data_IF_445464714656
#
_entry.id   IF_445464714656
#
_cell.length_a   1.000
_cell.length_b   1.000
_cell.length_c   1.000
_cell.angle_alpha   90.00
_cell.angle_beta   90.00
_cell.angle_gamma   90.00
#
_symmetry.space_group_name_H-M   'P 1'
#
loop_
_entity.id
_entity.type
_entity.pdbx_description
1 polymer ?
#
# COMPACT_ATOMS: atom_id res chain seq x y z
N UNK A 1 1.02 -13.82 -63.92
CA UNK A 1 2.01 -13.03 -63.07
C UNK A 1 0.43 -12.67 -62.06
N UNK A 2 -0.31 -13.39 -61.76
CA UNK A 2 -0.93 -12.76 -60.62
C UNK A 2 -1.69 -13.89 -59.93
N UNK A 3 -1.32 -15.24 -59.41
CA UNK A 3 -1.36 -16.26 -58.54
C UNK A 3 -0.24 -15.88 -57.57
N UNK A 4 0.93 -15.04 -57.52
CA UNK A 4 1.82 -15.10 -56.60
C UNK A 4 1.12 -13.79 -55.54
N UNK A 5 0.90 -12.96 -55.93
CA UNK A 5 -0.52 -11.68 -55.48
C UNK A 5 -1.49 -11.85 -54.40
N UNK A 6 -1.88 -13.00 -54.79
CA UNK A 6 -3.37 -13.67 -53.85
C UNK A 6 -2.40 -14.65 -52.68
N UNK A 7 -1.68 -15.11 -52.56
CA UNK A 7 -0.99 -15.73 -51.32
C UNK A 7 -0.07 -14.52 -50.47
N UNK A 8 -0.20 -13.40 -51.02
CA UNK A 8 0.27 -12.34 -50.11
C UNK A 8 -0.40 -11.53 -49.15
N UNK A 9 -1.75 -11.37 -49.49
CA UNK A 9 -2.70 -11.50 -49.08
C UNK A 9 -3.38 -12.08 -47.85
N UNK A 10 -2.96 -13.41 -48.33
CA UNK A 10 -3.65 -14.39 -46.89
C UNK A 10 -2.38 -14.98 -45.95
N UNK A 11 -1.01 -14.35 -46.13
CA UNK A 11 0.14 -14.38 -44.84
C UNK A 11 0.07 -13.33 -43.69
N UNK A 12 -1.65 -11.36 -44.25
CA UNK A 12 -0.96 -10.81 -43.60
C UNK A 12 -2.37 -11.18 -42.06
N UNK A 13 -3.29 -11.62 -41.88
CA UNK A 13 -4.01 -12.04 -41.55
C UNK A 13 -3.64 -12.64 -40.18
N UNK A 14 -2.65 -13.18 -39.69
CA UNK A 14 -2.05 -13.83 -38.82
C UNK A 14 -1.17 -13.02 -38.00
N UNK A 15 -1.20 -12.06 -37.72
CA UNK A 15 -0.27 -10.76 -36.55
C UNK A 15 -1.51 -10.06 -35.99
N UNK A 16 -2.40 -10.80 -35.39
CA UNK A 16 -3.27 -9.77 -34.58
C UNK A 16 -2.79 -9.76 -33.24
N UNK A 17 -2.35 -8.72 -33.05
CA UNK A 17 -1.12 -8.48 -31.79
C UNK A 17 -2.21 -8.93 -30.24
N UNK A 18 -1.40 -9.26 -29.02
CA UNK A 18 -2.24 -9.94 -27.91
C UNK A 18 -2.46 -8.40 -27.14
N UNK A 19 -2.84 -7.31 -27.94
CA UNK A 19 -2.80 -5.94 -27.47
C UNK A 19 -4.43 -5.88 -26.40
N UNK A 20 -5.07 -6.73 -26.93
CA UNK A 20 -6.80 -7.00 -26.55
C UNK A 20 -7.19 -6.92 -25.42
N UNK A 21 -6.29 -8.39 -24.71
CA UNK A 21 -6.14 -8.89 -23.21
C UNK A 21 -5.30 -7.95 -22.60
N UNK A 22 -4.12 -6.88 -22.59
CA UNK A 22 -3.54 -6.23 -21.87
C UNK A 22 -4.56 -5.32 -21.55
N UNK A 23 -5.29 -4.60 -22.75
CA UNK A 23 -5.88 -3.31 -22.53
C UNK A 23 -7.05 -3.91 -21.34
N UNK A 24 -7.42 -4.81 -21.70
CA UNK A 24 -8.62 -5.36 -20.81
C UNK A 24 -8.11 -5.42 -18.97
N UNK A 25 -7.28 -6.36 -19.33
CA UNK A 25 -6.82 -6.17 -17.32
C UNK A 25 -6.31 -4.49 -16.74
N UNK A 26 -5.48 -4.05 -18.25
CA UNK A 26 -4.90 -2.95 -17.19
C UNK A 26 -6.37 -1.84 -17.02
N UNK A 27 -7.15 -1.95 -18.15
CA UNK A 27 -8.43 -1.19 -17.81
C UNK A 27 -9.34 -1.63 -16.45
N UNK A 28 -9.81 -2.75 -16.11
CA UNK A 28 -10.10 -3.67 -14.96
C UNK A 28 -9.31 -2.68 -13.18
N UNK A 29 -8.16 -2.92 -13.78
CA UNK A 29 -7.52 -2.56 -12.42
C UNK A 29 -7.58 -0.86 -12.29
N UNK A 30 -7.17 -0.19 -13.68
CA UNK A 30 -7.91 1.60 -13.49
C UNK A 30 -9.24 2.09 -12.60
N UNK A 31 -10.05 1.17 -12.91
CA UNK A 31 -11.52 1.69 -12.71
C UNK A 31 -11.58 0.77 -11.19
N UNK A 32 -10.45 0.22 -10.28
CA UNK A 32 -10.56 -0.36 -8.90
C UNK A 32 -10.29 0.82 -8.23
N UNK A 33 -11.06 0.83 -7.11
CA UNK A 33 -10.16 1.88 -6.16
C UNK A 33 -9.68 1.92 -4.79
N UNK A 34 -9.35 2.38 -4.05
CA UNK A 34 -8.15 1.93 -3.26
C UNK A 34 -8.48 3.13 -2.31
N UNK A 35 -8.47 2.30 -0.89
CA UNK A 35 -8.46 3.33 0.33
C UNK A 35 -7.44 2.51 1.64
N UNK A 36 -7.64 3.13 2.55
CA UNK A 36 -6.93 2.33 3.85
C UNK A 36 -8.22 1.27 4.59
N UNK A 37 -7.98 0.49 4.86
CA UNK A 37 -8.28 -0.04 5.75
C UNK A 37 -8.27 0.06 7.28
N UNK A 38 -7.59 -1.09 7.81
CA UNK A 38 -6.95 -0.81 9.17
C UNK A 38 -5.44 -0.76 9.25
N UNK A 39 -5.02 0.02 10.26
CA UNK A 39 -3.77 -0.43 10.80
C UNK A 39 -3.51 -1.34 11.92
N UNK A 40 -3.06 -2.33 12.19
CA UNK A 40 -2.51 -3.39 12.57
C UNK A 40 -1.21 -3.62 13.32
N UNK A 41 -0.74 -4.42 14.53
CA UNK A 41 0.13 -4.66 14.99
C UNK A 41 0.70 -3.35 15.44
N UNK A 42 0.58 -2.48 15.50
CA UNK A 42 1.76 -0.97 16.06
C UNK A 42 2.96 -1.45 17.06
N UNK A 43 4.16 -1.73 16.76
CA UNK A 43 5.04 -1.83 18.01
C UNK A 43 6.16 -0.93 17.77
N UNK A 44 6.51 -0.11 18.77
CA UNK A 44 7.54 1.13 18.97
C UNK A 44 8.03 0.69 19.51
N UNK A 45 9.82 0.58 19.23
CA UNK A 45 10.75 -0.15 20.19
C UNK A 45 10.74 -1.60 20.59
N UNK A 46 9.40 -2.27 20.02
CA UNK A 46 9.44 -3.39 20.79
C UNK A 46 8.39 -3.67 21.66
N UNK A 47 7.75 -2.57 21.60
CA UNK A 47 6.37 -2.80 22.66
C UNK A 47 5.04 -2.33 22.11
N UNK A 48 4.36 -3.43 22.15
CA UNK A 48 2.86 -3.23 21.24
C UNK A 48 2.28 -2.59 21.79
N UNK A 49 1.62 -1.33 20.90
CA UNK A 49 0.86 -0.02 20.94
C UNK A 49 -0.78 0.27 20.48
N UNK A 50 -0.81 -1.16 20.05
CA UNK A 50 -2.29 -1.53 19.37
C UNK A 50 -3.18 -0.84 20.24
N UNK A 51 -3.43 -1.39 21.71
CA UNK A 51 -4.55 -0.80 22.49
C UNK A 51 -3.93 0.59 23.60
N UNK A 52 -3.63 1.60 23.25
CA UNK A 52 -3.11 2.53 24.24
C UNK A 52 -3.76 3.55 23.92
N UNK A 53 -5.17 3.58 24.92
CA UNK A 53 -5.93 5.13 24.25
C UNK A 53 -5.73 6.35 25.36
N UNK A 54 -4.55 6.10 26.66
CA UNK A 54 -4.05 6.85 27.61
C UNK A 54 -2.76 6.82 27.63
N UNK A 55 -2.02 7.69 27.93
CA UNK A 55 -0.52 8.10 29.16
C UNK A 55 -1.27 7.10 29.70
N UNK A 56 -1.37 6.62 30.87
CA UNK A 56 -1.65 5.46 31.97
C UNK A 56 -2.19 4.42 31.59
N UNK A 57 -2.21 3.55 29.83
CA UNK A 57 -2.22 2.42 29.61
C UNK A 57 -0.79 2.26 29.28
N UNK A 58 -0.03 3.16 29.18
CA UNK A 58 1.16 3.09 28.85
C UNK A 58 2.42 2.64 30.03
N UNK A 59 2.83 1.44 30.48
CA UNK A 59 3.56 0.59 31.46
C UNK A 59 4.87 1.20 31.76
N UNK A 60 5.13 1.68 33.01
CA UNK A 60 6.84 2.04 32.99
C UNK A 60 7.75 1.11 32.72
N UNK A 61 7.67 -0.04 32.46
CA UNK A 61 8.41 -1.08 31.54
C UNK A 61 8.23 -0.62 30.19
N UNK A 62 7.19 -0.65 30.16
CA UNK A 62 7.24 -0.34 28.36
C UNK A 62 7.75 1.62 28.06
N UNK A 63 7.75 2.05 29.03
CA UNK A 63 8.40 3.34 28.81
C UNK A 63 9.72 3.18 29.23
N UNK A 64 10.72 2.83 29.79
CA UNK A 64 11.80 2.17 30.16
C UNK A 64 12.17 1.53 28.77
N UNK A 65 11.87 0.63 28.36
CA UNK A 65 12.56 0.04 27.09
C UNK A 65 12.50 0.80 25.81
N UNK A 66 11.18 1.82 25.81
CA UNK A 66 11.30 2.98 24.73
C UNK A 66 12.51 3.86 24.79
N UNK A 67 12.20 4.07 26.03
CA UNK A 67 13.98 5.10 26.42
C UNK A 67 14.79 4.87 26.47
N UNK A 68 15.37 3.62 26.64
CA UNK A 68 16.17 3.10 26.59
C UNK A 68 16.45 2.57 25.07
N UNK A 69 15.98 2.67 23.97
CA UNK A 69 16.38 2.69 22.36
C UNK A 69 16.66 4.09 22.27
N UNK A 70 15.56 4.86 22.66
CA UNK A 70 16.08 5.90 22.59
C UNK A 70 17.44 6.75 22.57
N UNK A 71 18.02 6.33 24.00
CA UNK A 71 19.18 6.56 24.23
C UNK A 71 20.24 5.77 23.22
N UNK A 72 19.99 4.79 22.54
CA UNK A 72 20.67 3.66 22.24
C UNK A 72 20.63 4.63 20.29
N UNK A 73 19.83 5.85 20.38
CA UNK A 73 19.57 6.66 19.45
C UNK A 73 18.84 5.68 17.98
N UNK A 74 17.99 5.01 18.46
CA UNK A 74 16.73 4.24 17.96
C UNK A 74 15.42 4.29 18.12
N UNK A 75 14.75 4.30 17.56
CA UNK A 75 13.52 4.56 17.14
C UNK A 75 12.74 3.56 16.52
N UNK A 76 13.10 2.23 16.67
CA UNK A 76 12.05 1.27 15.56
C UNK A 76 10.62 1.62 15.67
N UNK A 77 9.93 1.44 14.66
CA UNK A 77 8.50 1.48 14.35
C UNK A 77 7.69 0.19 13.25
N UNK A 78 7.24 -0.85 13.49
CA UNK A 78 6.84 -1.72 12.66
C UNK A 78 5.22 -1.68 12.64
N UNK A 79 4.64 -2.31 11.61
CA UNK A 79 3.09 -2.31 11.81
C UNK A 79 2.47 -2.62 10.48
N UNK A 80 0.79 -3.02 10.25
CA UNK A 80 1.08 -3.41 8.98
C UNK A 80 -0.11 -2.44 8.32
N UNK A 81 0.28 -2.13 7.49
CA UNK A 81 -1.67 -1.02 7.10
C UNK A 81 -2.49 -2.18 5.85
N UNK A 82 -3.73 -2.58 6.42
CA UNK A 82 -4.33 -2.99 5.01
C UNK A 82 -4.75 -2.04 4.14
N UNK A 83 -4.60 -2.03 2.66
CA UNK A 83 -5.35 -1.52 1.85
C UNK A 83 -6.31 -2.10 1.36
N UNK A 84 -7.55 -1.26 1.03
CA UNK A 84 -8.87 -2.53 0.34
C UNK A 84 -8.67 -1.80 -0.71
N UNK A 85 -9.41 -2.93 -1.76
CA UNK A 85 -9.04 -2.51 -3.07
C UNK A 85 -11.05 -3.18 -3.42
N UNK A 86 -11.52 -2.22 -4.16
CA UNK A 86 -12.92 -2.21 -4.36
C UNK A 86 -12.88 -2.38 -6.07
N UNK A 87 -13.17 -3.67 -6.52
CA UNK A 87 -13.63 -3.93 -7.87
C UNK A 87 -15.19 -3.67 -8.40
N UNK A 88 -15.21 -2.49 -9.36
CA UNK A 88 -16.58 -2.57 -9.80
C UNK A 88 -16.97 -3.12 -10.76
N UNK A 89 -16.13 -3.63 -11.48
CA UNK A 89 -16.29 -4.35 -12.62
C UNK A 89 -17.10 -5.92 -12.12
N UNK A 90 -18.03 -6.12 -13.73
CA UNK A 90 -18.24 -7.79 -13.63
C UNK A 90 -17.12 -9.28 -13.39
N UNK A 91 -15.36 -8.60 -13.69
CA UNK A 91 -14.96 -9.52 -13.96
C UNK A 91 -14.15 -9.55 -12.79
N UNK A 92 -13.18 -10.47 -12.77
CA UNK A 92 -12.01 -10.31 -11.64
C UNK A 92 -10.65 -9.41 -11.90
N UNK A 93 -10.49 -8.48 -11.04
CA UNK A 93 -9.21 -8.06 -11.11
C UNK A 93 -8.13 -9.04 -10.08
N UNK A 94 -6.81 -8.03 -10.86
CA UNK A 94 -5.33 -9.00 -9.79
C UNK A 94 -4.16 -8.19 -9.78
N UNK A 95 -3.78 -7.77 -8.84
CA UNK A 95 -2.57 -6.66 -8.35
C UNK A 95 -1.46 -8.36 -8.61
N UNK A 96 -0.55 -8.56 -9.04
CA UNK A 96 0.99 -9.14 -8.45
C UNK A 96 1.83 -9.19 -7.62
N UNK A 97 2.45 -7.66 -8.25
CA UNK A 97 3.28 -6.86 -7.43
C UNK A 97 2.68 -5.60 -7.06
N UNK A 98 3.17 -5.19 -5.67
CA UNK A 98 2.60 -3.64 -4.91
C UNK A 98 3.69 -2.82 -4.73
N UNK A 99 4.39 -2.06 -5.50
CA UNK A 99 5.77 -0.97 -4.61
C UNK A 99 4.74 0.59 -4.01
N UNK A 100 5.00 0.45 -2.87
CA UNK A 100 4.93 1.29 -2.08
C UNK A 100 5.61 2.27 -1.26
N UNK A 101 5.44 3.60 -0.96
CA UNK A 101 5.81 4.66 -0.17
C UNK A 101 5.11 4.78 1.02
N UNK A 102 5.43 4.70 2.53
CA UNK A 102 4.93 5.43 3.63
C UNK A 102 5.43 6.51 3.71
N UNK A 103 4.79 7.47 4.69
CA UNK A 103 4.86 8.66 5.18
C UNK A 103 4.20 8.50 6.45
N UNK A 104 4.81 9.13 7.42
CA UNK A 104 3.80 10.22 8.42
C UNK A 104 4.38 11.32 8.40
N UNK A 105 2.92 11.95 8.34
CA UNK A 105 2.26 13.43 7.60
C UNK A 105 3.14 13.48 6.57
N UNK A 106 3.94 14.32 6.42
CA UNK A 106 5.08 14.66 4.89
C UNK A 106 6.01 14.28 4.84
N UNK A 107 6.88 13.18 6.33
CA UNK A 107 8.59 12.80 6.17
C UNK A 107 7.87 11.32 5.85
N UNK A 108 8.67 10.98 4.28
CA UNK A 108 9.01 9.41 4.15
C UNK A 108 9.31 8.27 4.97
N UNK A 109 8.82 7.54 5.28
CA UNK A 109 9.07 6.63 6.24
C UNK A 109 9.97 5.45 5.91
N UNK A 110 9.28 5.12 4.58
CA UNK A 110 10.01 3.40 4.55
C UNK A 110 9.25 3.34 3.08
N UNK A 111 9.66 2.57 1.77
CA UNK A 111 9.74 1.86 0.37
C UNK A 111 10.06 0.73 0.60
N UNK A 112 9.28 0.43 -0.12
CA UNK A 112 9.56 -1.21 -0.52
C UNK A 112 8.08 -1.72 -1.17
N UNK A 113 8.54 -3.32 -1.56
CA UNK A 113 7.01 -4.22 -2.49
C UNK A 113 6.51 -5.25 -1.60
N UNK A 114 5.39 -5.40 -2.31
CA UNK A 114 4.67 -6.33 -2.02
C UNK A 114 4.36 -7.63 -2.89
N UNK A 115 5.07 -8.50 -3.10
CA UNK A 115 5.17 -9.77 -4.10
C UNK A 115 4.52 -10.86 -4.13
N UNK A 116 3.01 -10.54 -3.58
CA UNK A 116 2.03 -11.19 -3.70
C UNK A 116 1.11 -11.19 -4.35
N UNK A 117 0.50 -12.15 -5.71
CA UNK A 117 -0.93 -12.02 -6.15
C UNK A 117 -1.78 -12.05 -5.28
N UNK A 118 -2.74 -10.83 -5.93
CA UNK A 118 -4.03 -10.91 -4.81
C UNK A 118 -4.95 -10.41 -5.81
N UNK A 119 -6.29 -11.18 -5.63
CA UNK A 119 -7.11 -10.99 -6.89
C UNK A 119 -8.54 -10.72 -5.88
N UNK A 120 -8.77 -9.69 -6.50
CA UNK A 120 -10.20 -9.03 -6.08
C UNK A 120 -10.90 -9.28 -6.80
N UNK A 121 -11.84 -9.72 -6.45
CA UNK A 121 -13.58 -10.70 -6.74
C UNK A 121 -14.34 -9.79 -7.73
N UNK A 122 -14.85 -10.13 -9.06
CA UNK A 122 -16.09 -9.47 -9.40
C UNK A 122 -16.85 -8.67 -8.72
N UNK A 123 -17.22 -7.20 -8.57
CA UNK A 123 -18.27 -6.67 -7.91
C UNK A 123 -17.99 -6.41 -6.18
N UNK A 124 -16.52 -6.63 -5.95
CA UNK A 124 -15.95 -7.31 -4.62
C UNK A 124 -14.99 -6.31 -4.13
N UNK A 125 -14.48 -6.63 -2.52
CA UNK A 125 -13.20 -5.90 -1.60
C UNK A 125 -12.34 -6.94 -1.65
N UNK A 126 -11.41 -6.63 -1.75
CA UNK A 126 -9.77 -7.59 -1.42
C UNK A 126 -8.82 -6.44 -0.43
N UNK A 127 -8.27 -7.21 0.11
CA UNK A 127 -7.36 -6.55 1.51
C UNK A 127 -5.96 -6.76 1.15
N UNK A 128 -4.76 -5.76 0.84
CA UNK A 128 -3.61 -5.68 0.77
C UNK A 128 -2.76 -5.95 1.84
N UNK A 129 -2.48 -6.11 2.29
CA UNK A 129 -1.71 -5.73 3.64
C UNK A 129 -0.05 -5.47 3.23
N UNK A 130 0.17 -4.84 3.97
CA UNK A 130 1.69 -4.24 3.89
C UNK A 130 2.12 -3.89 4.91
N UNK A 131 3.12 -4.67 5.14
CA UNK A 131 4.31 -4.72 6.13
C UNK A 131 5.42 -3.22 6.70
N UNK A 132 5.62 -2.60 6.89
CA UNK A 132 6.08 -1.09 7.52
C UNK A 132 7.38 -1.64 8.36
N UNK A 133 8.13 -1.49 8.07
CA UNK A 133 9.34 -1.37 9.13
C UNK A 133 10.45 -0.17 8.70
N UNK A 134 10.56 0.62 10.20
CA UNK A 134 11.25 1.81 9.81
C UNK A 134 11.66 2.13 11.02
N UNK A 135 13.14 3.12 11.11
CA UNK A 135 13.05 3.92 12.35
C UNK A 135 12.83 5.34 12.27
N UNK A 136 12.21 5.64 12.92
CA UNK A 136 11.67 6.84 13.20
C UNK A 136 12.48 8.23 14.03
N UNK A 137 13.56 7.67 14.41
CA UNK A 137 14.97 8.50 15.48
C UNK A 137 14.61 10.32 15.16
N UNK A 138 15.07 10.07 13.57
CA UNK A 138 15.08 11.45 12.35
C UNK A 138 13.64 12.32 12.86
N UNK A 139 12.94 11.68 12.89
CA UNK A 139 11.43 12.57 12.90
C UNK A 139 11.13 12.83 14.31
N UNK A 140 11.91 11.80 15.39
CA UNK A 140 10.92 12.50 16.55
C UNK A 140 12.13 13.81 17.57
N UNK A 141 13.12 13.68 16.68
CA UNK A 141 14.30 14.41 17.00
C UNK A 141 13.62 16.13 16.40
N UNK A 142 12.62 16.60 15.69
CA UNK A 142 12.11 17.47 15.25
C UNK A 142 10.70 18.15 16.18
N UNK A 143 10.55 16.80 16.86
CA UNK A 143 9.35 17.27 17.66
C UNK A 143 9.41 17.49 19.30
N UNK A 144 8.66 17.86 20.08
CA UNK A 144 8.95 18.10 21.69
C UNK A 144 9.05 16.82 21.99
N UNK A 145 9.69 16.32 23.25
CA UNK A 145 9.70 15.43 24.17
C UNK A 145 8.66 14.83 24.32
N UNK A 146 7.62 15.39 24.69
CA UNK A 146 5.80 15.24 24.91
C UNK A 146 5.34 14.71 23.73
N UNK A 147 5.61 14.83 23.02
CA UNK A 147 5.42 14.47 21.23
C UNK A 147 5.35 12.69 21.35
N UNK A 148 6.17 11.85 21.79
CA UNK A 148 6.20 10.48 21.69
C UNK A 148 5.07 9.75 21.96
N UNK A 149 4.72 10.19 22.85
CA UNK A 149 2.90 9.90 23.82
C UNK A 149 2.29 9.89 22.96
N UNK A 150 1.73 11.25 22.51
CA UNK A 150 1.15 11.30 21.24
C UNK A 150 1.21 10.85 20.46
N UNK A 151 2.93 10.97 19.54
CA UNK A 151 2.52 10.26 18.05
C UNK A 151 2.10 8.80 18.37
N UNK A 152 2.78 8.07 19.48
CA UNK A 152 2.38 6.89 19.90
C UNK A 152 0.75 6.61 20.01
N UNK A 153 -0.05 7.29 20.71
CA UNK A 153 -1.18 7.28 20.94
C UNK A 153 -2.43 7.56 19.56
N UNK A 154 -1.60 8.60 18.95
CA UNK A 154 -2.40 8.76 17.88
C UNK A 154 -2.29 7.35 16.82
N UNK A 155 -1.23 6.74 16.92
CA UNK A 155 -0.75 5.49 15.92
C UNK A 155 -1.44 4.36 16.29
N UNK A 156 -1.88 4.60 17.50
CA UNK A 156 -2.30 3.08 18.41
C UNK A 156 -4.17 3.84 18.04
N UNK A 157 -4.57 5.01 18.16
CA UNK A 157 -6.07 5.37 17.91
C UNK A 157 -6.13 5.43 16.12
N UNK A 158 -5.36 5.32 15.32
CA UNK A 158 -5.61 5.05 13.87
C UNK A 158 -6.28 3.52 13.08
N UNK A 159 -6.54 2.91 14.15
CA UNK A 159 -6.47 1.17 14.33
C UNK A 159 -8.13 1.37 13.26
N UNK A 160 -8.54 2.83 13.13
CA UNK A 160 -9.76 2.45 12.04
C UNK A 160 -9.49 3.10 10.71
N UNK A 161 -8.87 4.36 10.98
CA UNK A 161 -8.25 5.42 9.77
C UNK A 161 -7.09 5.54 10.10
N UNK A 162 -6.19 5.83 9.69
CA UNK A 162 -4.46 6.40 10.19
C UNK A 162 -5.04 7.84 9.70
N UNK A 163 -4.92 8.91 10.35
CA UNK A 163 -4.75 9.94 10.10
C UNK A 163 -3.58 10.79 9.69
N UNK A 164 -2.26 10.02 10.17
CA UNK A 164 -1.22 10.93 10.12
C UNK A 164 0.12 10.08 9.08
N UNK A 165 -0.62 8.49 8.76
CA UNK A 165 0.20 7.85 8.01
C UNK A 165 -0.54 7.72 6.73
N UNK A 166 0.31 8.47 5.79
CA UNK A 166 0.38 8.25 4.65
C UNK A 166 0.81 7.28 3.62
N UNK A 167 0.39 6.74 2.95
CA UNK A 167 0.83 5.54 1.57
C UNK A 167 0.37 5.92 -0.27
N UNK A 168 1.27 6.01 -0.68
CA UNK A 168 1.27 5.32 -2.13
C UNK A 168 2.01 4.57 -2.84
N UNK A 169 0.91 3.71 -3.65
CA UNK A 169 1.50 2.49 -4.21
C UNK A 169 1.51 2.73 -5.92
N UNK A 170 2.29 1.68 -6.16
CA UNK A 170 2.34 1.14 -7.36
C UNK A 170 2.18 -0.15 -7.86
N UNK A 171 0.65 -0.34 -8.32
CA UNK A 171 0.45 -1.24 -8.33
C UNK A 171 1.08 -2.41 -9.87
N UNK A 172 1.20 -3.87 -9.78
CA UNK A 172 1.59 -4.39 -11.19
C UNK A 172 0.86 -5.17 -11.39
N UNK A 173 0.34 -5.72 -12.94
CA UNK A 173 -0.50 -6.39 -13.30
C UNK A 173 0.46 -7.56 -13.97
N UNK A 174 0.14 -8.73 -13.95
CA UNK A 174 0.57 -9.68 -14.95
C UNK A 174 0.02 -10.39 -15.82
N UNK A 175 0.48 -10.56 -17.13
CA UNK A 175 -0.41 -10.98 -18.73
C UNK A 175 0.72 -11.92 -19.24
N UNK A 176 0.65 -13.07 -18.72
CA UNK A 176 1.23 -14.31 -19.35
C UNK A 176 2.37 -14.15 -18.45
N UNK A 177 3.75 -13.87 -18.84
CA UNK A 177 4.92 -14.18 -18.29
C UNK A 177 5.57 -12.38 -18.06
N UNK A 178 4.96 -11.60 -18.40
CA UNK A 178 5.59 -10.08 -18.00
C UNK A 178 4.46 -9.31 -16.71
N UNK A 179 5.20 -8.51 -16.48
CA UNK A 179 4.62 -8.13 -15.61
C UNK A 179 4.44 -6.06 -15.93
N UNK A 180 3.38 -5.77 -15.91
CA UNK A 180 2.71 -4.85 -16.37
C UNK A 180 2.81 -3.52 -15.11
N UNK A 181 3.25 -2.50 -15.20
CA UNK A 181 3.39 -1.63 -14.24
C UNK A 181 2.08 -0.47 -14.34
N UNK A 182 1.17 -0.11 -13.27
CA UNK A 182 0.26 0.77 -13.21
C UNK A 182 1.18 2.42 -13.93
N UNK A 183 0.39 3.52 -14.99
CA UNK A 183 0.39 4.60 -15.04
C UNK A 183 0.62 5.37 -13.59
N UNK A 184 1.86 5.82 -12.83
CA UNK A 184 2.31 6.80 -11.95
C UNK A 184 1.82 5.81 -10.55
N UNK A 185 2.09 6.75 -9.56
CA UNK A 185 1.13 6.55 -8.07
C UNK A 185 -0.06 6.90 -7.74
N UNK A 186 -0.62 5.25 -6.95
CA UNK A 186 -2.06 6.01 -6.59
C UNK A 186 -1.70 6.35 -4.89
N UNK A 187 -2.34 7.42 -4.66
CA UNK A 187 -2.42 7.95 -3.23
C UNK A 187 -3.81 7.12 -2.67
N UNK A 188 -3.58 6.81 -1.60
CA UNK A 188 -4.25 5.80 -0.80
C UNK A 188 -5.45 6.93 -0.15
N UNK A 189 -6.65 6.60 -0.34
CA UNK A 189 -7.56 7.66 0.11
C UNK A 189 -8.30 7.17 1.69
N UNK A 190 -9.17 7.49 2.05
CA UNK A 190 -9.76 7.02 3.62
C UNK A 190 -10.92 6.86 3.12
N UNK A 191 -11.57 6.95 2.49
CA UNK A 191 -12.77 6.41 1.84
C UNK A 191 -12.81 6.35 -0.14
N UNK A 192 -13.54 5.57 -0.52
CA UNK A 192 -13.99 5.00 -1.71
C UNK A 192 -15.09 6.36 -2.43
N UNK A 193 -14.56 6.44 -3.16
CA UNK A 193 -15.18 7.87 -4.25
C UNK A 193 -14.64 9.16 -3.61
N UNK A 194 -13.53 9.21 -2.70
CA UNK A 194 -13.64 10.91 -2.42
C UNK A 194 -12.89 10.97 -3.52
N UNK A 195 -13.07 12.59 -4.15
CA UNK A 195 -12.26 13.44 -5.30
C UNK A 195 -10.38 13.52 -4.54
N UNK A 196 -9.83 13.83 -5.62
CA UNK A 196 -8.57 14.62 -5.71
C UNK A 196 -8.65 15.88 -4.80
N UNK A 197 -7.91 16.74 -3.79
CA UNK A 197 -8.00 17.96 -3.23
C UNK A 197 -6.80 18.30 -4.10
#
# INVERSE_FOLDING_TARGET
MNRFWSLLILAGMLFLPPSCAYLKELSALKQCEFRYGTLENPVLAGVNIQNLKKVEDFSLKDMGQVAQSIFQGKLPLAFTIYVEVQNPNAEIASVNKLEYVAFIDEARIAEGDVNKRIEIPARGIASVPIEIQTDIIEILHKEPRNALINFALNLADASKKPTRVSLKIKPYIRIGEKDIVYPGYIKIKNEFGAEES
#
